data_IF_249620064811
#
_entry.id   IF_249620064811
#
_cell.length_a   1.000
_cell.length_b   1.000
_cell.length_c   1.000
_cell.angle_alpha   90.00
_cell.angle_beta   90.00
_cell.angle_gamma   90.00
#
_symmetry.space_group_name_H-M   'P 1'
#
loop_
_entity.id
_entity.type
_entity.pdbx_description
1 polymer ?
#
# COMPACT_ATOMS: atom_id res chain seq x y z
N UNK A 1 -14.91 -50.46 32.50
CA UNK A 1 -13.50 -48.83 32.19
C UNK A 1 -13.56 -48.31 31.30
N UNK A 2 -14.35 -47.55 30.75
CA UNK A 2 -14.48 -46.59 29.90
C UNK A 2 -12.85 -45.62 30.12
N UNK A 3 -12.00 -46.39 29.11
CA UNK A 3 -11.13 -44.91 28.60
C UNK A 3 -12.10 -43.69 27.77
N UNK A 4 -12.77 -42.60 28.82
CA UNK A 4 -12.65 -42.11 28.20
C UNK A 4 -11.81 -40.85 27.37
N UNK A 5 -11.44 -41.55 26.17
CA UNK A 5 -10.01 -40.52 25.23
C UNK A 5 -11.15 -38.75 25.04
N UNK A 6 -11.03 -38.15 26.20
CA UNK A 6 -11.37 -36.15 25.87
C UNK A 6 -10.90 -36.36 24.73
N UNK A 7 -11.74 -35.75 23.91
CA UNK A 7 -11.27 -35.43 21.84
C UNK A 7 -10.49 -34.38 22.50
N UNK A 8 -9.21 -34.99 21.90
CA UNK A 8 -8.27 -33.84 21.75
C UNK A 8 -9.27 -32.68 20.77
N UNK A 9 -8.76 -31.90 21.07
CA UNK A 9 -9.25 -30.66 20.56
C UNK A 9 -8.40 -30.64 19.65
N UNK A 10 -8.90 -30.61 18.75
CA UNK A 10 -7.80 -30.52 17.02
C UNK A 10 -7.58 -28.86 16.80
N UNK A 11 -6.81 -28.60 17.85
CA UNK A 11 -6.35 -27.17 17.66
C UNK A 11 -5.31 -26.55 16.58
N UNK A 12 -5.71 -27.74 15.17
CA UNK A 12 -5.27 -27.11 14.42
C UNK A 12 -6.47 -26.49 13.34
N UNK A 13 -7.43 -26.20 13.76
CA UNK A 13 -8.14 -25.14 13.32
C UNK A 13 -7.89 -23.24 13.30
N UNK A 14 -6.15 -23.43 14.27
CA UNK A 14 -5.21 -22.41 14.69
C UNK A 14 -3.93 -22.28 14.50
N UNK A 15 -3.80 -22.74 13.41
CA UNK A 15 -1.88 -22.81 13.02
C UNK A 15 -2.07 -21.17 12.83
N UNK A 16 -0.95 -20.82 13.86
CA UNK A 16 -0.24 -19.55 13.74
C UNK A 16 -0.54 -18.90 12.11
N UNK A 17 -0.58 -17.92 11.96
CA UNK A 17 -0.47 -17.42 10.53
C UNK A 17 0.77 -17.71 10.48
N UNK A 18 1.05 -18.11 8.87
CA UNK A 18 2.49 -18.24 8.75
C UNK A 18 3.26 -17.00 8.70
N UNK A 19 4.77 -16.71 8.54
CA UNK A 19 5.59 -15.69 8.42
C UNK A 19 4.80 -14.85 7.03
N UNK A 20 4.12 -15.62 6.43
CA UNK A 20 3.86 -14.71 4.77
C UNK A 20 2.18 -14.41 5.07
N UNK A 21 1.91 -14.88 5.51
CA UNK A 21 0.29 -13.91 5.92
C UNK A 21 0.48 -12.67 6.73
N UNK A 22 1.16 -12.89 7.77
CA UNK A 22 1.74 -11.38 8.60
C UNK A 22 2.22 -10.82 7.85
N UNK A 23 3.11 -10.89 6.62
CA UNK A 23 3.80 -9.99 6.05
C UNK A 23 2.91 -9.46 4.68
N UNK A 24 1.59 -10.24 3.81
CA UNK A 24 1.15 -9.63 3.63
C UNK A 24 -0.24 -9.05 4.37
N UNK A 25 -0.39 -9.09 5.33
CA UNK A 25 -1.41 -8.77 6.14
C UNK A 25 -0.85 -6.99 6.39
N UNK A 26 0.46 -7.02 6.31
CA UNK A 26 1.15 -5.73 6.69
C UNK A 26 1.20 -4.98 5.54
N UNK A 27 1.79 -5.60 4.37
CA UNK A 27 1.30 -4.74 2.99
C UNK A 27 -0.09 -4.64 2.63
N UNK A 28 -1.15 -5.10 3.10
CA UNK A 28 -2.54 -4.83 2.53
C UNK A 28 -2.86 -3.18 3.84
N UNK A 29 -2.03 -3.19 5.12
CA UNK A 29 -2.26 -2.27 5.70
C UNK A 29 -1.46 -1.24 5.05
N UNK A 30 -0.56 -0.83 4.51
CA UNK A 30 0.24 -0.05 4.26
C UNK A 30 0.03 0.56 3.21
N UNK A 31 -1.12 -0.26 1.87
CA UNK A 31 -1.60 0.09 0.76
C UNK A 31 -3.09 1.04 0.97
N UNK A 32 -3.48 0.28 1.85
CA UNK A 32 -4.86 1.05 2.66
C UNK A 32 -4.37 2.58 3.22
N UNK A 33 -3.10 2.67 4.26
CA UNK A 33 -2.39 3.95 4.65
C UNK A 33 -2.21 4.86 3.43
N UNK A 34 -1.53 4.28 2.65
CA UNK A 34 -0.63 5.01 0.99
C UNK A 34 -2.40 5.77 0.29
N UNK A 35 -3.36 4.94 0.28
CA UNK A 35 -4.35 5.40 -0.42
C UNK A 35 -5.08 6.49 0.44
N UNK A 36 -5.48 6.05 2.25
CA UNK A 36 -5.98 7.20 2.53
C UNK A 36 -5.31 8.17 2.90
N UNK A 37 -4.21 8.61 3.04
CA UNK A 37 -3.45 10.11 2.69
C UNK A 37 -3.95 10.34 1.78
N UNK A 38 -3.52 9.70 0.64
CA UNK A 38 -3.91 10.46 -0.66
C UNK A 38 -5.31 11.00 -1.29
N UNK A 39 -6.06 10.37 -0.59
CA UNK A 39 -7.26 10.90 -0.87
C UNK A 39 -7.60 12.00 0.16
N UNK A 40 -7.20 11.79 1.31
CA UNK A 40 -7.16 13.05 2.61
C UNK A 40 -6.47 14.01 2.09
N UNK A 41 -5.22 14.36 1.57
CA UNK A 41 -4.62 15.21 1.50
C UNK A 41 -5.31 15.66 -0.26
N UNK A 42 -5.30 14.74 -0.70
CA UNK A 42 -5.78 15.44 -2.15
C UNK A 42 -7.16 16.15 -1.64
N UNK A 43 -7.82 15.61 -0.98
CA UNK A 43 -9.85 16.25 -0.95
C UNK A 43 -9.34 17.55 0.16
N UNK A 44 -8.27 17.78 1.02
CA UNK A 44 -7.97 19.36 1.53
C UNK A 44 -7.25 20.36 0.65
N UNK A 45 -6.51 19.90 -0.85
CA UNK A 45 -6.42 20.70 -1.71
C UNK A 45 -7.74 21.01 -2.74
N UNK A 46 -8.18 20.42 -3.13
CA UNK A 46 -9.53 20.23 -4.19
C UNK A 46 -10.74 20.99 -3.35
N UNK A 47 -10.92 21.07 -2.09
CA UNK A 47 -11.98 21.57 -1.21
C UNK A 47 -11.91 22.77 -0.91
N UNK A 48 -10.14 23.43 -0.86
CA UNK A 48 -9.70 24.71 -0.11
C UNK A 48 -9.61 25.05 1.11
N UNK A 49 -9.72 23.94 2.04
CA UNK A 49 -9.97 24.25 3.01
C UNK A 49 -8.98 25.43 3.75
N UNK A 50 -10.04 25.86 4.46
CA UNK A 50 -9.55 27.38 4.87
C UNK A 50 -8.18 27.58 5.92
N UNK A 51 -7.77 26.49 6.94
CA UNK A 51 -7.04 26.29 7.48
C UNK A 51 -5.74 26.46 6.57
N UNK A 52 -5.59 25.25 5.50
CA UNK A 52 -4.78 25.07 4.37
C UNK A 52 -4.32 26.53 3.60
N UNK A 53 -5.42 27.02 3.04
CA UNK A 53 -5.20 27.79 2.23
C UNK A 53 -4.50 29.08 2.59
N UNK A 54 -4.95 29.33 3.90
CA UNK A 54 -4.03 30.86 5.04
C UNK A 54 -2.79 30.60 5.24
N UNK A 55 -2.55 29.50 5.14
CA UNK A 55 -0.99 28.91 5.34
C UNK A 55 -0.44 28.61 4.36
N UNK A 56 0.91 29.20 3.71
CA UNK A 56 1.41 28.48 2.50
C UNK A 56 2.33 27.30 3.29
N UNK A 57 3.11 27.68 4.08
CA UNK A 57 3.84 26.19 4.84
C UNK A 57 2.56 24.89 4.68
N UNK A 58 1.93 25.06 5.49
CA UNK A 58 0.81 23.94 5.75
C UNK A 58 0.67 23.95 4.44
N UNK A 59 -0.14 24.51 2.98
CA UNK A 59 -0.50 24.48 2.18
C UNK A 59 0.46 23.10 1.15
N UNK A 60 2.22 23.97 1.16
CA UNK A 60 3.17 23.19 0.32
C UNK A 60 3.37 21.57 1.07
N UNK A 61 3.45 21.68 2.34
CA UNK A 61 2.90 20.34 3.13
C UNK A 61 2.26 19.04 2.98
N UNK A 62 1.15 20.24 2.72
CA UNK A 62 -0.30 19.37 2.73
C UNK A 62 0.00 18.53 0.56
N UNK A 63 0.77 19.49 -0.43
CA UNK A 63 1.01 19.70 -1.34
C UNK A 63 2.39 18.37 -1.89
N UNK A 64 2.94 18.26 -0.96
CA UNK A 64 4.28 17.10 -1.01
C UNK A 64 3.98 16.31 -0.64
N UNK A 65 2.97 15.59 0.59
CA UNK A 65 2.24 14.81 1.33
C UNK A 65 1.37 14.12 0.13
N UNK A 66 0.83 14.36 -0.47
CA UNK A 66 -0.14 14.26 -1.67
C UNK A 66 0.77 13.50 -2.88
N UNK A 67 1.91 14.37 -3.27
CA UNK A 67 2.61 13.83 -4.50
C UNK A 67 3.54 12.67 -3.94
N UNK A 68 3.88 12.71 -2.35
CA UNK A 68 4.48 11.16 -2.29
C UNK A 68 3.94 10.09 -2.00
N UNK A 69 2.45 10.03 -1.55
CA UNK A 69 1.83 9.09 -1.60
C UNK A 69 0.95 8.76 -2.79
N UNK A 70 0.93 9.90 -3.94
CA UNK A 70 0.46 9.56 -5.29
C UNK A 70 1.70 8.41 -5.76
N UNK A 71 3.37 8.72 -5.62
CA UNK A 71 4.45 8.55 -6.06
C UNK A 71 4.43 7.02 -5.38
N UNK A 72 3.72 6.77 -4.00
CA UNK A 72 4.09 5.28 -3.38
C UNK A 72 2.64 4.44 -4.33
N UNK A 73 1.95 5.00 -4.19
CA UNK A 73 0.51 4.14 -4.83
C UNK A 73 1.03 3.97 -6.27
N UNK A 74 1.77 4.67 -7.00
CA UNK A 74 1.90 4.47 -8.34
C UNK A 74 2.72 3.34 -8.72
N UNK A 75 4.20 3.11 -7.48
CA UNK A 75 5.06 2.14 -7.53
C UNK A 75 4.44 0.51 -6.90
N UNK A 76 3.65 1.09 -5.91
CA UNK A 76 2.90 -0.45 -5.51
C UNK A 76 2.07 -0.47 -6.86
N UNK A 77 1.02 0.24 -7.63
CA UNK A 77 0.00 -0.41 -8.77
C UNK A 77 1.08 -0.46 -10.15
N UNK A 78 1.68 0.16 -10.46
CA UNK A 78 2.86 -0.30 -11.81
C UNK A 78 3.81 -1.04 -11.28
N UNK A 79 3.86 -1.70 -9.83
CA UNK A 79 5.26 -2.91 -9.60
C UNK A 79 6.55 -2.24 -9.84
N UNK A 80 6.68 -0.80 -10.09
CA UNK A 80 8.14 -0.15 -10.09
C UNK A 80 9.04 -0.57 -8.70
N UNK A 81 9.75 -1.13 -8.98
CA UNK A 81 10.74 -1.02 -7.53
C UNK A 81 11.35 0.09 -7.17
N UNK A 82 11.11 0.50 -6.01
CA UNK A 82 11.57 2.07 -5.55
C UNK A 82 13.35 1.44 -5.05
N UNK A 83 13.88 2.86 -5.07
CA UNK A 83 15.53 2.67 -4.48
C UNK A 83 15.31 1.91 -3.34
N UNK A 84 14.71 2.61 -2.63
CA UNK A 84 14.02 1.66 -0.99
C UNK A 84 13.75 0.21 -1.16
N UNK A 85 14.57 -0.89 -0.65
CA UNK A 85 14.14 -1.95 -0.72
C UNK A 85 12.93 -2.73 0.17
N UNK A 86 12.16 -1.87 0.45
CA UNK A 86 10.94 -2.62 1.31
C UNK A 86 9.45 -1.73 0.37
N UNK A 87 9.81 -0.91 -0.61
CA UNK A 87 8.53 -0.95 -1.66
C UNK A 87 7.68 -2.19 -1.39
N UNK A 88 6.40 -2.26 -1.35
CA UNK A 88 5.35 -2.82 -1.54
C UNK A 88 4.99 -3.27 -3.13
N UNK A 89 5.09 -4.06 -4.15
CA UNK A 89 4.79 -4.10 -5.30
C UNK A 89 3.21 -4.80 -4.96
N UNK A 90 2.57 -4.39 -6.23
CA UNK A 90 1.20 -5.34 -6.39
C UNK A 90 1.25 -6.47 -6.71
N UNK A 91 2.33 -7.17 -7.41
CA UNK A 91 3.04 -8.11 -7.94
C UNK A 91 2.62 -8.84 -6.62
N UNK A 92 3.37 -8.38 -5.44
CA UNK A 92 3.03 -9.62 -4.37
C UNK A 92 2.30 -10.03 -3.35
N UNK A 93 0.92 -8.16 -3.92
CA UNK A 93 0.11 -8.96 -3.10
C UNK A 93 -1.14 -9.83 -4.20
N UNK A 94 -0.77 -9.83 -5.07
CA UNK A 94 -1.51 -10.50 -5.83
C UNK A 94 -1.26 -11.14 -7.14
N UNK A 95 -1.96 -12.88 -6.82
CA UNK A 95 -1.40 -13.57 -7.79
C UNK A 95 -1.93 -13.21 -10.05
N UNK A 96 -0.98 -13.67 -9.74
CA UNK A 96 -1.26 -13.42 -11.65
C UNK A 96 -1.00 -11.84 -12.24
N UNK A 97 -0.82 -10.84 -11.63
CA UNK A 97 -0.56 -9.30 -11.76
C UNK A 97 0.54 -9.60 -13.07
N UNK A 98 0.29 -9.06 -14.11
CA UNK A 98 1.21 -8.92 -15.01
C UNK A 98 1.59 -7.40 -15.78
N UNK A 99 2.66 -7.49 -15.86
CA UNK A 99 2.91 -6.09 -16.97
C UNK A 99 2.50 -6.63 -18.45
N UNK A 100 2.17 -5.20 -18.72
CA UNK A 100 1.46 -5.39 -20.48
C UNK A 100 2.64 -4.23 -21.18
N UNK A 101 2.50 -4.12 -22.35
CA UNK A 101 3.22 -3.50 -22.88
C UNK A 101 2.98 -2.03 -23.01
N UNK A 102 1.72 -1.62 -22.65
CA UNK A 102 1.17 -0.49 -22.23
C UNK A 102 1.64 0.12 -20.81
N UNK A 103 1.42 -0.75 -19.85
CA UNK A 103 1.65 -0.17 -18.39
C UNK A 103 3.43 0.04 -18.60
N UNK A 104 4.42 -1.16 -19.31
CA UNK A 104 5.88 -0.89 -19.36
C UNK A 104 6.21 0.91 -20.07
N UNK A 105 5.04 1.01 -21.10
CA UNK A 105 5.80 2.71 -21.36
C UNK A 105 5.23 3.36 -20.58
N UNK A 106 3.98 3.30 -19.78
CA UNK A 106 3.38 4.35 -18.40
C UNK A 106 4.47 3.98 -17.69
N UNK A 107 5.06 2.44 -17.03
CA UNK A 107 6.34 2.87 -16.16
C UNK A 107 7.89 3.38 -16.36
N UNK A 108 8.05 3.39 -17.60
CA UNK A 108 8.75 4.33 -18.05
C UNK A 108 8.82 6.14 -18.30
N UNK A 109 7.74 6.50 -18.38
CA UNK A 109 7.21 7.70 -18.24
C UNK A 109 7.53 7.66 -16.68
N UNK A 110 6.96 7.41 -15.93
CA UNK A 110 6.97 7.70 -14.40
C UNK A 110 8.30 7.40 -13.88
N UNK A 111 8.83 6.61 -14.15
CA UNK A 111 10.43 6.59 -13.66
C UNK A 111 11.47 7.70 -14.01
N UNK A 112 11.24 8.19 -15.43
CA UNK A 112 11.66 9.78 -15.32
C UNK A 112 11.02 10.94 -14.76
N UNK A 113 9.74 11.08 -14.43
CA UNK A 113 9.19 11.64 -13.35
C UNK A 113 9.91 12.17 -12.11
N UNK A 114 9.45 9.92 -11.53
CA UNK A 114 9.70 10.67 -9.62
C UNK A 114 11.04 9.88 -9.56
N UNK A 115 11.95 8.99 -10.27
CA UNK A 115 13.07 8.67 -10.20
C UNK A 115 14.02 8.74 -10.88
#
# INVERSE_FOLDING_TARGET
MGNARTPRRNNTLQSPASADDKRNERKWKVLGYERDMFFSTLALLKNRNPVVEENQVLKNAVLESAIIHARNLCCIFLSVPSRIGDDILLRELTIGWKRDAGREKLIMLLEKAFF
#
